data_IF_513205070352
#
_entry.id   IF_513205070352
#
_cell.length_a   1.000
_cell.length_b   1.000
_cell.length_c   1.000
_cell.angle_alpha   90.00
_cell.angle_beta   90.00
_cell.angle_gamma   90.00
#
_symmetry.space_group_name_H-M   'P 1'
#
loop_
_entity.id
_entity.type
_entity.pdbx_description
1 polymer ?
#
# COMPACT_ATOMS: atom_id res chain seq x y z
N UNK A 1 8.01 2.82 -4.18
CA UNK A 1 8.47 2.72 -5.30
C UNK A 1 7.78 2.09 -6.49
N UNK A 2 7.16 0.90 -5.88
CA UNK A 2 6.76 0.13 -7.20
C UNK A 2 5.30 0.63 -7.82
N UNK A 3 4.22 1.66 -6.89
CA UNK A 3 3.41 2.44 -7.84
C UNK A 3 4.02 3.82 -8.80
N UNK A 4 5.05 3.69 -8.29
CA UNK A 4 5.34 5.05 -9.15
C UNK A 4 6.10 4.40 -10.50
N UNK A 5 6.75 2.88 -10.51
CA UNK A 5 6.56 2.52 -11.68
C UNK A 5 5.49 2.08 -12.32
N UNK A 6 4.47 1.77 -12.07
CA UNK A 6 3.25 1.22 -12.72
C UNK A 6 2.97 3.01 -13.56
N UNK A 7 2.67 3.93 -12.56
CA UNK A 7 2.19 4.69 -13.21
C UNK A 7 3.44 5.63 -14.65
N UNK A 8 4.63 5.06 -14.63
CA UNK A 8 5.55 5.25 -15.14
C UNK A 8 5.41 4.47 -16.34
N UNK A 9 4.55 3.34 -16.18
CA UNK A 9 4.57 2.16 -17.77
C UNK A 9 3.79 2.40 -18.53
N UNK A 10 2.61 3.65 -17.59
CA UNK A 10 1.24 4.52 -18.50
C UNK A 10 1.82 5.56 -18.85
N UNK A 11 2.53 6.32 -18.35
CA UNK A 11 2.91 7.26 -19.12
C UNK A 11 3.83 6.71 -20.35
N UNK A 12 4.63 6.28 -20.66
CA UNK A 12 5.79 5.20 -21.26
C UNK A 12 4.79 4.75 -22.82
N UNK A 13 3.80 4.15 -22.11
CA UNK A 13 2.82 3.85 -22.83
C UNK A 13 2.26 4.73 -24.02
N UNK A 14 1.85 5.27 -23.00
CA UNK A 14 1.09 7.02 -23.86
C UNK A 14 2.53 7.69 -24.87
N UNK A 15 3.60 7.21 -24.63
CA UNK A 15 4.50 8.07 -25.33
C UNK A 15 5.25 8.99 -24.63
N UNK A 16 5.34 9.17 -23.06
CA UNK A 16 6.01 10.04 -22.63
C UNK A 16 7.51 8.90 -22.06
N UNK A 17 8.71 10.28 -21.90
CA UNK A 17 9.76 9.81 -21.51
C UNK A 17 9.52 9.95 -20.15
N UNK A 18 10.30 8.72 -19.28
CA UNK A 18 10.34 8.78 -17.50
C UNK A 18 11.20 8.89 -17.16
N UNK A 19 12.19 9.37 -16.27
CA UNK A 19 13.25 9.55 -15.78
C UNK A 19 12.82 9.39 -14.19
N UNK A 20 13.37 8.19 -13.73
CA UNK A 20 13.19 8.00 -12.03
C UNK A 20 14.69 8.23 -11.50
N UNK A 21 14.85 8.32 -10.70
CA UNK A 21 16.07 9.32 -9.84
C UNK A 21 15.40 8.04 -8.29
N UNK A 22 16.63 6.74 -8.57
CA UNK A 22 16.23 6.20 -7.38
C UNK A 22 17.66 5.86 -6.88
N UNK A 23 17.54 5.36 -5.46
CA UNK A 23 18.73 4.00 -5.02
C UNK A 23 19.10 3.43 -5.87
N UNK A 24 20.24 2.94 -6.16
CA UNK A 24 20.73 1.78 -7.26
C UNK A 24 20.37 0.53 -6.49
N UNK A 25 20.04 0.35 -5.14
CA UNK A 25 19.74 -1.42 -4.78
C UNK A 25 18.12 -0.97 -4.90
N UNK A 26 17.65 0.17 -4.81
CA UNK A 26 16.03 0.34 -6.22
C UNK A 26 15.81 -0.26 -7.15
N UNK A 27 16.94 0.10 -7.59
CA UNK A 27 16.79 0.30 -9.37
C UNK A 27 16.79 -1.36 -9.87
N UNK A 28 17.48 -2.28 -8.87
CA UNK A 28 17.84 -3.72 -9.04
C UNK A 28 16.49 -4.23 -8.61
N UNK A 29 15.54 -4.05 -7.88
CA UNK A 29 14.45 -4.73 -6.96
C UNK A 29 13.13 -3.97 -8.47
N UNK A 30 13.18 -2.70 -9.04
CA UNK A 30 12.31 -2.56 -9.91
C UNK A 30 12.46 -3.02 -11.20
N UNK A 31 13.71 -2.90 -12.08
CA UNK A 31 14.05 -3.06 -13.20
C UNK A 31 13.40 -4.43 -13.86
N UNK A 32 12.79 -5.20 -13.32
CA UNK A 32 12.46 -6.26 -13.85
C UNK A 32 10.87 -5.82 -14.43
N UNK A 33 10.11 -4.80 -13.60
CA UNK A 33 8.88 -4.65 -13.78
C UNK A 33 8.43 -3.56 -14.75
N UNK A 34 10.00 -2.75 -15.58
CA UNK A 34 10.16 -1.74 -16.37
C UNK A 34 9.29 -2.70 -17.47
N UNK A 35 8.69 -2.19 -18.21
CA UNK A 35 7.58 -2.62 -19.43
C UNK A 35 7.92 -1.84 -20.44
N UNK A 36 9.03 -0.67 -20.28
CA UNK A 36 8.91 0.28 -21.82
C UNK A 36 10.39 0.75 -20.95
N UNK A 37 11.59 -0.26 -21.55
CA UNK A 37 13.28 0.31 -21.31
C UNK A 37 13.95 1.07 -21.79
N UNK A 38 13.31 1.27 -23.02
CA UNK A 38 13.69 2.82 -23.84
C UNK A 38 12.60 3.98 -23.90
N UNK A 39 11.53 3.89 -23.17
CA UNK A 39 10.31 5.12 -22.70
C UNK A 39 11.58 5.79 -20.88
N UNK A 40 11.47 4.58 -19.84
CA UNK A 40 11.60 4.89 -18.78
C UNK A 40 13.25 4.63 -18.45
N UNK A 41 13.91 5.70 -17.69
CA UNK A 41 15.13 5.45 -17.58
C UNK A 41 15.80 5.27 -16.04
N UNK A 42 16.09 4.45 -15.74
CA UNK A 42 16.69 4.36 -14.30
C UNK A 42 18.13 5.80 -14.32
N UNK A 43 18.31 6.44 -13.14
CA UNK A 43 19.18 7.33 -12.96
C UNK A 43 19.47 6.83 -10.77
N UNK A 44 20.77 6.29 -11.41
CA UNK A 44 21.03 5.77 -9.87
C UNK A 44 21.20 6.98 -8.77
N UNK A 45 20.66 7.12 -7.78
CA UNK A 45 20.95 8.29 -6.74
C UNK A 45 22.14 7.37 -5.80
N UNK A 46 23.17 8.28 -5.26
CA UNK A 46 24.38 7.67 -4.43
C UNK A 46 23.40 8.41 -2.73
N UNK A 47 23.06 7.02 -2.10
CA UNK A 47 22.56 7.35 -0.66
C UNK A 47 24.20 7.26 0.07
N UNK A 48 23.96 9.65 0.77
CA UNK A 48 24.82 9.52 1.88
C UNK A 48 25.01 9.17 2.88
N UNK A 49 25.92 8.78 3.68
CA UNK A 49 26.30 8.18 5.01
C UNK A 49 25.66 8.93 5.96
N UNK A 50 25.00 8.38 6.86
CA UNK A 50 24.23 9.40 8.12
C UNK A 50 24.31 8.39 9.33
N UNK A 51 24.86 9.17 10.46
CA UNK A 51 25.47 8.65 11.51
C UNK A 51 23.77 8.05 11.92
N UNK A 52 23.88 6.65 12.39
CA UNK A 52 22.52 5.74 12.91
C UNK A 52 22.37 4.92 11.63
N UNK A 53 22.39 5.18 10.44
CA UNK A 53 21.94 4.97 9.15
C UNK A 53 22.86 3.08 9.45
N UNK A 54 22.30 2.04 9.58
CA UNK A 54 23.00 1.11 8.57
C UNK A 54 23.90 1.38 7.22
N UNK A 55 25.06 0.67 7.33
CA UNK A 55 26.23 0.76 6.39
C UNK A 55 25.33 -0.20 5.19
N UNK A 56 25.18 0.25 3.77
CA UNK A 56 24.57 -0.10 2.50
C UNK A 56 22.79 0.28 2.65
N UNK A 57 22.39 0.83 3.62
CA UNK A 57 20.88 0.86 3.83
C UNK A 57 20.67 2.19 2.92
N UNK A 58 19.27 1.70 1.47
CA UNK A 58 19.18 2.64 0.62
C UNK A 58 17.92 2.21 0.37
N UNK A 59 17.05 2.07 1.31
CA UNK A 59 15.69 2.05 1.10
C UNK A 59 14.71 1.32 2.70
N UNK A 60 13.86 1.57 3.05
CA UNK A 60 12.95 1.08 3.48
C UNK A 60 12.75 -0.09 4.05
N UNK A 61 13.30 -1.12 2.90
CA UNK A 61 12.84 -2.15 3.49
C UNK A 61 14.42 -2.93 4.04
N UNK A 62 15.22 -2.21 3.89
CA UNK A 62 16.76 -2.49 4.44
C UNK A 62 16.62 -2.27 6.08
N UNK A 63 16.08 -1.78 6.55
CA UNK A 63 15.80 -1.14 7.97
C UNK A 63 14.46 -1.34 8.47
N UNK A 64 14.41 -1.55 9.98
CA UNK A 64 13.50 -1.53 10.60
C UNK A 64 12.83 0.03 10.95
N UNK A 65 11.13 0.08 10.99
CA UNK A 65 10.56 1.40 11.24
C UNK A 65 11.39 2.73 12.17
N UNK A 66 11.77 2.22 12.97
CA UNK A 66 12.69 3.36 14.04
C UNK A 66 13.86 3.94 13.04
N UNK A 67 14.33 3.47 12.49
CA UNK A 67 15.82 3.97 11.68
C UNK A 67 14.70 4.73 10.54
N UNK A 68 13.91 4.83 10.24
CA UNK A 68 13.36 5.50 8.91
C UNK A 68 13.32 6.80 9.21
N UNK A 69 13.68 7.48 10.37
CA UNK A 69 14.34 8.84 10.43
C UNK A 69 15.59 9.06 9.64
N UNK A 70 16.91 8.38 9.78
CA UNK A 70 17.67 8.65 9.08
C UNK A 70 17.87 8.51 7.70
N UNK A 71 17.01 7.39 7.12
CA UNK A 71 16.70 7.38 5.77
C UNK A 71 16.36 8.68 5.71
N UNK A 72 15.28 9.04 5.98
CA UNK A 72 15.08 10.66 5.62
C UNK A 72 16.06 11.79 5.74
N UNK A 73 16.86 11.98 6.05
CA UNK A 73 18.03 12.09 6.07
C UNK A 73 18.80 12.39 5.32
N UNK A 74 19.44 10.95 4.81
CA UNK A 74 20.06 10.85 3.82
C UNK A 74 19.28 11.13 2.35
N UNK A 75 17.98 10.82 2.02
CA UNK A 75 17.54 11.47 1.28
C UNK A 75 17.89 13.22 1.00
N UNK A 76 17.32 13.91 2.22
CA UNK A 76 17.50 15.51 2.02
C UNK A 76 19.18 15.40 1.64
N UNK A 77 20.17 14.81 2.12
CA UNK A 77 21.35 14.68 1.38
C UNK A 77 21.19 14.91 -0.06
N UNK A 78 20.52 14.17 -0.84
CA UNK A 78 20.75 13.88 -2.36
C UNK A 78 20.20 14.50 -2.96
N UNK A 79 19.58 16.27 -2.57
CA UNK A 79 19.23 17.65 -2.69
C UNK A 79 19.81 17.68 -4.05
N UNK A 80 21.45 18.40 -3.74
CA UNK A 80 22.53 18.42 -5.00
C UNK A 80 22.20 17.76 -5.94
N UNK A 81 22.51 16.30 -5.67
CA UNK A 81 22.74 15.31 -7.04
C UNK A 81 20.73 15.30 -7.69
N UNK A 82 19.80 15.20 -6.83
CA UNK A 82 18.77 15.84 -7.63
C UNK A 82 19.13 16.74 -8.36
N UNK A 83 19.50 18.15 -8.21
CA UNK A 83 19.19 19.58 -8.86
C UNK A 83 19.80 19.02 -10.00
N UNK A 84 21.63 18.61 -9.67
CA UNK A 84 22.12 18.45 -11.13
C UNK A 84 21.63 17.81 -12.15
N UNK A 85 20.88 16.70 -11.61
CA UNK A 85 19.93 15.82 -12.83
C UNK A 85 18.64 16.71 -13.68
N UNK A 86 18.25 17.27 -12.40
CA UNK A 86 17.34 17.74 -13.20
C UNK A 86 17.50 18.83 -14.17
N UNK A 87 18.30 20.04 -13.70
CA UNK A 87 19.51 20.72 -14.32
C UNK A 87 20.06 20.10 -15.58
N UNK A 88 20.17 18.83 -15.68
CA UNK A 88 20.53 18.42 -17.26
C UNK A 88 19.71 17.72 -18.01
N UNK A 89 18.53 17.17 -17.53
CA UNK A 89 17.26 16.67 -17.87
C UNK A 89 16.52 17.32 -18.62
N UNK A 90 16.37 18.96 -17.94
CA UNK A 90 15.07 19.58 -18.10
C UNK A 90 14.03 19.21 -18.68
N UNK A 91 13.09 18.71 -18.10
CA UNK A 91 12.10 17.88 -17.63
C UNK A 91 10.77 19.13 -17.66
N UNK A 92 9.50 18.56 -18.24
CA UNK A 92 8.55 19.18 -18.04
C UNK A 92 7.79 19.24 -16.46
N UNK A 93 7.61 18.44 -15.93
CA UNK A 93 7.22 18.08 -14.80
C UNK A 93 8.15 17.01 -13.75
N UNK A 94 8.07 17.52 -12.76
CA UNK A 94 8.88 16.52 -11.40
C UNK A 94 7.35 16.24 -10.68
N UNK A 95 7.40 14.31 -11.19
CA UNK A 95 6.45 13.83 -9.65
C UNK A 95 7.71 13.52 -8.74
N UNK A 96 7.31 13.78 -7.00
CA UNK A 96 7.65 13.23 -6.09
C UNK A 96 6.97 12.89 -4.85
N UNK A 97 7.34 12.47 -3.68
CA UNK A 97 6.46 11.93 -2.43
C UNK A 97 6.69 12.84 -1.22
N UNK A 98 7.97 12.36 -0.40
CA UNK A 98 8.77 12.77 0.77
C UNK A 98 9.89 14.37 0.71
N UNK A 99 10.34 14.45 -0.78
CA UNK A 99 11.13 15.37 -0.85
C UNK A 99 10.85 16.98 -1.02
N UNK A 100 10.37 17.28 0.05
CA UNK A 100 9.59 18.36 0.12
C UNK A 100 10.25 19.38 0.17
N UNK A 101 11.46 19.74 -0.31
CA UNK A 101 12.09 20.79 -1.10
C UNK A 101 11.98 20.63 -2.75
N UNK A 102 11.44 19.60 -3.20
CA UNK A 102 11.22 19.62 -4.86
C UNK A 102 10.70 20.86 -5.07
N UNK A 103 9.46 21.62 -4.58
CA UNK A 103 8.76 22.62 -5.00
C UNK A 103 9.88 23.67 -5.11
N UNK A 104 10.62 24.26 -4.05
CA UNK A 104 10.92 25.22 -4.30
C UNK A 104 12.40 25.20 -5.47
N UNK A 105 12.57 24.04 -5.80
CA UNK A 105 13.78 23.39 -6.61
C UNK A 105 13.31 23.45 -7.86
N UNK A 106 12.03 22.82 -8.06
CA UNK A 106 11.53 23.33 -9.48
C UNK A 106 10.91 24.34 -9.49
N UNK A 107 10.38 25.43 -8.80
CA UNK A 107 10.40 26.64 -9.24
C UNK A 107 11.35 27.35 -9.57
N UNK A 108 12.57 27.18 -9.37
CA UNK A 108 14.37 28.22 -9.15
C UNK A 108 14.70 27.52 -10.57
N UNK A 109 14.19 26.51 -11.05
CA UNK A 109 14.00 25.98 -12.80
C UNK A 109 13.35 25.74 -13.20
N UNK A 110 11.79 26.89 -13.03
CA UNK A 110 10.71 27.15 -13.67
C UNK A 110 10.23 25.49 -14.52
N UNK A 111 10.25 24.56 -13.51
CA UNK A 111 9.72 23.46 -13.94
C UNK A 111 8.30 23.02 -13.60
N UNK A 112 7.32 22.78 -13.31
CA UNK A 112 6.66 22.32 -12.60
C UNK A 112 6.81 21.22 -11.53
N UNK A 113 5.86 20.90 -10.32
CA UNK A 113 6.03 19.85 -9.37
C UNK A 113 4.84 19.61 -9.29
N UNK A 114 4.63 18.24 -9.00
CA UNK A 114 3.45 17.63 -8.80
C UNK A 114 3.84 16.41 -7.57
N UNK A 115 3.13 16.62 -6.12
CA UNK A 115 3.23 15.66 -5.08
C UNK A 115 2.09 14.21 -5.68
N UNK A 116 2.51 13.20 -5.65
CA UNK A 116 1.83 11.85 -6.59
C UNK A 116 1.89 11.15 -4.76
N UNK A 117 1.14 10.74 -4.34
CA UNK A 117 0.36 10.27 -3.59
C UNK A 117 -0.11 8.99 -3.72
N UNK A 118 0.70 7.69 -2.98
CA UNK A 118 0.49 6.13 -3.37
C UNK A 118 -0.02 5.84 -1.84
N UNK A 119 -0.42 6.80 -0.90
CA UNK A 119 -0.44 6.15 0.80
C UNK A 119 -2.60 6.93 0.01
N UNK A 120 -3.28 5.91 0.98
CA UNK A 120 -4.93 6.39 1.20
C UNK A 120 -5.21 7.70 1.49
N UNK A 121 -6.37 8.33 0.76
CA UNK A 121 -6.80 9.80 1.06
C UNK A 121 -7.35 9.66 2.16
N UNK A 122 -8.31 8.75 2.58
CA UNK A 122 -8.54 9.06 3.98
C UNK A 122 -7.48 9.36 5.30
N UNK A 123 -6.50 8.70 5.10
CA UNK A 123 -4.83 9.15 6.02
C UNK A 123 -4.38 10.61 5.80
N UNK A 124 -4.18 10.72 4.79
CA UNK A 124 -4.23 12.35 4.49
C UNK A 124 -5.21 13.34 5.11
N UNK A 125 -6.31 12.77 4.78
CA UNK A 125 -7.70 14.04 4.99
C UNK A 125 -7.49 14.30 6.46
N UNK A 126 -7.06 12.95 7.21
CA UNK A 126 -7.25 12.79 8.57
C UNK A 126 -6.03 13.28 9.38
N UNK A 127 -4.73 12.53 9.25
CA UNK A 127 -3.70 13.29 9.77
C UNK A 127 -2.74 14.25 9.42
N UNK A 128 -2.69 14.97 7.81
CA UNK A 128 -2.28 14.97 7.01
C UNK A 128 -2.43 16.76 6.89
N UNK A 129 -3.59 16.99 7.06
CA UNK A 129 -3.74 18.62 6.66
C UNK A 129 -3.29 19.60 7.10
N UNK A 130 -3.59 20.74 6.68
CA UNK A 130 -2.88 22.05 7.62
C UNK A 130 -3.44 22.19 8.74
N UNK A 131 -2.60 22.41 9.94
CA UNK A 131 -3.04 22.54 11.49
C UNK A 131 -3.84 21.16 11.65
N UNK A 132 -3.32 19.95 11.16
CA UNK A 132 -3.97 18.65 12.05
C UNK A 132 -3.09 18.02 13.11
N UNK A 133 -3.66 17.36 14.13
CA UNK A 133 -3.22 16.44 14.86
C UNK A 133 -3.17 15.23 14.69
N UNK A 134 -1.99 14.25 14.93
CA UNK A 134 -2.38 12.24 14.81
C UNK A 134 -3.30 12.23 15.85
N UNK A 135 -4.00 11.24 15.20
CA UNK A 135 -5.00 10.61 16.13
C UNK A 135 -6.53 11.60 15.95
N UNK A 136 -6.32 12.70 15.71
CA UNK A 136 -7.51 14.07 15.98
C UNK A 136 -8.49 14.23 14.65
N UNK A 137 -9.27 13.91 14.50
CA UNK A 137 -10.23 14.47 13.52
C UNK A 137 -10.48 15.93 12.87
N UNK A 138 -9.58 16.02 12.20
CA UNK A 138 -10.09 17.94 12.27
C UNK A 138 -11.09 18.27 11.54
N UNK A 139 -11.12 19.55 11.79
CA UNK A 139 -12.84 20.46 11.88
C UNK A 139 -12.86 20.24 10.15
N UNK A 140 -14.70 19.41 9.77
CA UNK A 140 -15.02 19.50 8.57
C UNK A 140 -14.64 17.92 7.89
N UNK A 141 -13.49 17.07 8.60
CA UNK A 141 -13.33 15.94 7.95
C UNK A 141 -14.91 14.61 7.95
N UNK A 142 -14.75 14.62 6.63
CA UNK A 142 -15.88 14.00 5.67
C UNK A 142 -16.67 12.54 6.41
N UNK A 143 -15.74 12.08 7.08
CA UNK A 143 -16.58 10.55 7.84
C UNK A 143 -16.12 10.50 9.20
N UNK A 144 -17.54 10.30 9.85
CA UNK A 144 -18.02 9.94 11.41
C UNK A 144 -17.37 8.45 11.67
N UNK A 145 -16.91 7.72 10.59
CA UNK A 145 -16.65 6.02 10.60
C UNK A 145 -15.30 6.19 10.73
N UNK A 146 -14.40 6.44 9.48
CA UNK A 146 -13.34 6.40 9.55
C UNK A 146 -12.60 6.89 10.17
N UNK A 147 -12.34 6.69 11.82
CA UNK A 147 -11.74 7.52 12.80
C UNK A 147 -11.01 6.57 13.66
N UNK A 148 -10.08 6.95 14.81
CA UNK A 148 -8.99 5.99 15.19
C UNK A 148 -10.17 5.73 16.69
N UNK A 149 -9.78 4.48 17.13
CA UNK A 149 -10.41 4.13 18.39
C UNK A 149 -9.03 4.05 19.45
N UNK A 150 -9.94 3.19 20.74
CA UNK A 150 -8.62 3.10 21.67
C UNK A 150 -7.91 2.34 21.75
N UNK A 151 -8.02 1.06 20.97
CA UNK A 151 -7.63 -0.08 20.37
C UNK A 151 -6.61 0.22 19.52
N UNK A 152 -6.58 1.30 18.88
CA UNK A 152 -5.72 1.44 17.72
C UNK A 152 -4.47 2.75 18.25
N UNK A 153 -4.53 2.60 19.21
CA UNK A 153 -2.93 3.50 20.34
C UNK A 153 -1.85 3.04 20.31
N UNK A 154 -1.99 1.87 19.92
CA UNK A 154 -0.83 1.07 19.80
C UNK A 154 -0.10 1.24 18.48
N UNK A 155 -0.69 1.69 17.12
CA UNK A 155 -0.67 2.07 15.84
C UNK A 155 -0.05 3.50 15.99
N UNK A 156 -0.83 4.39 16.47
CA UNK A 156 -0.62 5.74 17.04
C UNK A 156 0.44 6.05 17.77
N UNK A 157 0.77 5.58 18.63
CA UNK A 157 2.26 5.27 19.09
C UNK A 157 2.97 4.91 18.49
N UNK A 158 3.26 3.67 17.63
CA UNK A 158 4.70 3.87 16.94
C UNK A 158 5.11 4.57 15.48
N UNK A 159 3.74 5.40 15.36
CA UNK A 159 4.24 6.61 14.11
C UNK A 159 4.26 7.67 15.39
N UNK A 160 4.17 7.96 15.99
CA UNK A 160 4.22 9.27 16.94
C UNK A 160 5.85 9.79 17.04
N UNK A 161 6.55 8.81 17.32
CA UNK A 161 7.84 9.07 17.28
C UNK A 161 8.49 9.36 16.10
N UNK A 162 8.44 9.84 15.10
CA UNK A 162 8.50 10.28 13.35
C UNK A 162 7.41 11.05 12.97
N UNK A 163 6.29 11.30 13.92
CA UNK A 163 5.31 11.61 12.77
C UNK A 163 5.38 13.21 12.81
N UNK A 164 6.24 14.34 13.61
CA UNK A 164 6.14 15.52 13.62
C UNK A 164 7.31 16.06 12.10
N UNK A 165 7.96 15.51 11.98
CA UNK A 165 9.24 15.10 10.71
C UNK A 165 8.39 14.81 9.31
N UNK A 166 7.45 13.59 9.65
CA UNK A 166 6.70 12.99 8.13
C UNK A 166 5.68 14.09 7.86
N UNK A 167 5.08 14.66 8.80
CA UNK A 167 3.57 15.66 8.75
C UNK A 167 4.58 17.22 8.01
N UNK A 168 5.29 17.75 8.49
CA UNK A 168 5.71 18.55 8.47
C UNK A 168 6.56 18.93 6.24
N UNK A 169 7.29 17.24 6.78
CA UNK A 169 7.87 16.81 4.65
C UNK A 169 6.62 16.94 3.68
N UNK A 170 5.60 16.13 4.44
CA UNK A 170 4.22 16.02 3.50
C UNK A 170 3.62 17.07 3.41
N UNK A 171 3.13 17.87 4.43
CA UNK A 171 2.24 18.60 4.45
C UNK A 171 3.46 20.23 3.92
N UNK A 172 4.38 20.39 3.66
CA UNK A 172 5.20 21.23 3.46
C UNK A 172 5.22 20.92 1.81
N UNK A 173 5.12 19.50 1.03
CA UNK A 173 5.11 19.59 -0.22
C UNK A 173 4.06 20.17 -0.62
N UNK A 174 2.87 19.21 -0.18
CA UNK A 174 1.14 19.41 -0.61
C UNK A 174 1.48 21.13 -0.59
N UNK A 175 1.57 21.84 0.40
CA UNK A 175 1.31 23.24 0.15
C UNK A 175 1.88 23.98 -0.81
N UNK A 176 3.42 23.42 -1.29
CA UNK A 176 4.20 23.90 -2.41
C UNK A 176 4.38 23.50 -3.10
N UNK A 177 3.63 22.29 -3.95
CA UNK A 177 3.73 22.04 -5.08
C UNK A 177 2.73 23.07 -6.07
N UNK A 178 3.17 22.22 -7.01
CA UNK A 178 1.63 23.10 -8.27
C UNK A 178 0.58 22.25 -8.49
N UNK A 179 1.06 21.08 -8.29
CA UNK A 179 -0.17 19.39 -8.40
C UNK A 179 -0.69 18.97 -7.70
N UNK A 180 -1.30 18.43 -6.94
CA UNK A 180 -1.59 17.36 -6.31
C UNK A 180 -2.27 15.75 -6.47
N UNK A 181 -1.79 15.03 -6.80
CA UNK A 181 -2.40 13.72 -6.90
C UNK A 181 -2.07 12.98 -6.23
N UNK A 182 -3.62 11.83 -6.38
CA UNK A 182 -3.64 10.86 -5.07
C UNK A 182 -4.03 9.21 -6.13
N UNK A 183 -3.10 8.00 -5.82
CA UNK A 183 -3.65 6.94 -6.31
C UNK A 183 -4.96 6.23 -5.85
N UNK A 184 -5.83 6.73 -6.36
CA UNK A 184 -7.20 6.27 -5.66
C UNK A 184 -8.23 6.53 -6.91
N UNK A 185 -9.67 6.61 -6.62
CA UNK A 185 -10.75 6.48 -7.22
C UNK A 185 -11.82 7.33 -6.24
N UNK A 186 -13.39 7.92 -7.27
CA UNK A 186 -13.86 8.33 -6.87
C UNK A 186 -14.90 7.79 -5.39
N UNK A 187 -15.03 6.13 -6.60
CA UNK A 187 -15.85 5.57 -5.53
C UNK A 187 -15.69 4.99 -4.50
N UNK A 188 -14.06 5.63 -4.10
CA UNK A 188 -13.72 4.68 -2.63
C UNK A 188 -13.02 5.56 -1.51
N UNK A 189 -12.76 6.73 -2.11
CA UNK A 189 -11.98 7.62 -1.48
C UNK A 189 -12.19 8.90 -1.82
N UNK A 190 -13.22 9.69 -2.85
CA UNK A 190 -14.03 10.63 -3.20
C UNK A 190 -13.97 11.85 -2.53
N UNK A 191 -14.93 11.95 -1.40
CA UNK A 191 -14.91 12.42 -0.27
C UNK A 191 -13.82 13.12 0.24
N UNK A 192 -13.11 12.10 0.40
CA UNK A 192 -11.65 12.74 1.11
C UNK A 192 -10.82 13.59 0.56
N UNK A 193 -10.63 12.75 -1.05
CA UNK A 193 -10.04 13.52 -1.93
C UNK A 193 -10.80 15.09 -2.20
N UNK A 194 -11.65 15.39 -2.22
CA UNK A 194 -12.15 16.57 -2.30
C UNK A 194 -12.50 17.50 -0.96
N UNK A 195 -12.27 16.92 0.45
CA UNK A 195 -12.00 17.32 1.34
C UNK A 195 -10.23 18.30 1.42
N UNK A 196 -9.48 17.45 0.81
CA UNK A 196 -8.16 17.48 0.84
C UNK A 196 -7.97 18.67 -0.26
N UNK A 197 -8.70 18.75 -1.07
CA UNK A 197 -8.83 19.88 -2.36
C UNK A 197 -9.16 21.27 -1.96
N UNK A 198 -10.15 21.13 -0.22
CA UNK A 198 -10.35 22.22 0.37
C UNK A 198 -9.58 22.81 1.15
N UNK A 199 -8.53 21.87 1.37
CA UNK A 199 -7.69 22.68 2.80
C UNK A 199 -6.56 22.63 1.90
N UNK A 200 -6.02 22.29 0.85
CA UNK A 200 -5.37 22.81 0.22
C UNK A 200 -4.71 23.61 -0.98
N UNK A 201 -6.05 23.97 -1.00
CA UNK A 201 -6.62 25.02 -2.01
C UNK A 201 -5.91 24.68 -3.52
N UNK A 202 -6.42 23.22 -3.79
CA UNK A 202 -5.38 22.64 -4.93
C UNK A 202 -6.44 21.95 -5.24
N UNK A 203 -6.26 21.36 -6.79
CA UNK A 203 -7.06 20.31 -7.66
C UNK A 203 -6.31 18.88 -7.09
N UNK A 204 -7.15 18.01 -6.82
CA UNK A 204 -6.45 16.45 -6.28
C UNK A 204 -6.82 15.89 -7.80
N UNK A 205 -5.81 15.62 -8.53
CA UNK A 205 -5.75 14.56 -9.37
C UNK A 205 -5.71 13.25 -9.11
N UNK A 206 -7.03 12.73 -9.44
CA UNK A 206 -7.12 10.98 -9.15
C UNK A 206 -6.11 9.93 -10.19
N UNK A 207 -5.81 8.68 -10.59
CA UNK A 207 -4.73 7.96 -11.02
C UNK A 207 -5.60 6.97 -11.34
N UNK A 208 -6.38 6.61 -10.50
CA UNK A 208 -6.78 5.06 -10.23
C UNK A 208 -6.15 4.71 -9.55
N UNK A 209 -6.46 3.00 -9.51
CA UNK A 209 -5.21 2.38 -8.34
C UNK A 209 -3.97 1.71 -8.80
N UNK A 210 -3.90 1.91 -9.94
CA UNK A 210 -2.41 1.84 -10.80
C UNK A 210 -1.89 0.54 -10.59
N UNK A 211 -3.33 -0.48 -10.33
CA UNK A 211 -2.76 -1.98 -10.42
C UNK A 211 -1.42 -2.43 -11.49
N UNK A 212 -1.01 -3.42 -11.07
CA UNK A 212 -0.23 -4.33 -12.41
C UNK A 212 -0.84 -4.61 -12.99
N UNK A 213 -0.56 -4.66 -14.53
CA UNK A 213 -1.80 -5.94 -14.92
C UNK A 213 -0.60 -7.05 -14.75
N UNK A 214 -1.59 -8.28 -14.80
CA UNK A 214 -1.36 -9.70 -14.84
C UNK A 214 -0.35 -9.88 -15.55
N UNK A 215 0.79 -10.04 -15.02
CA UNK A 215 1.99 -10.89 -16.72
C UNK A 215 1.53 -12.57 -16.65
N UNK A 216 0.06 -12.48 -17.45
CA UNK A 216 -0.03 -13.45 -18.28
C UNK A 216 0.76 -15.02 -18.93
N UNK A 217 2.05 -14.42 -18.98
CA UNK A 217 3.09 -15.28 -19.37
C UNK A 217 3.91 -16.06 -17.90
N UNK A 218 3.68 -15.61 -16.93
CA UNK A 218 4.34 -16.29 -15.85
C UNK A 218 2.86 -16.80 -14.75
N UNK A 219 2.68 -17.84 -15.22
CA UNK A 219 1.88 -18.83 -14.37
C UNK A 219 2.16 -18.98 -12.73
N UNK A 220 1.51 -18.84 -11.96
CA UNK A 220 1.55 -19.16 -10.46
C UNK A 220 2.44 -20.74 -10.41
N UNK A 221 3.86 -20.43 -9.15
CA UNK A 221 4.79 -21.72 -9.65
C UNK A 221 3.54 -22.59 -9.11
N UNK A 222 4.04 -23.96 -9.71
CA UNK A 222 3.56 -25.35 -9.73
C UNK A 222 3.16 -26.03 -8.37
N UNK A 223 4.53 -25.26 -7.47
CA UNK A 223 4.35 -25.86 -6.12
C UNK A 223 2.73 -25.02 -5.46
N UNK A 224 2.56 -24.18 -5.55
CA UNK A 224 1.47 -23.28 -5.31
C UNK A 224 0.21 -23.86 -6.07
N UNK A 225 0.08 -23.69 -7.26
CA UNK A 225 -0.69 -24.02 -8.66
C UNK A 225 -1.23 -25.44 -7.87
N UNK A 226 -0.28 -26.45 -7.88
CA UNK A 226 -0.77 -28.15 -7.41
C UNK A 226 -1.32 -28.17 -5.75
N UNK A 227 -1.06 -27.16 -4.90
CA UNK A 227 -1.27 -27.70 -3.44
C UNK A 227 -2.76 -26.71 -3.29
N UNK A 228 -3.20 -25.28 -3.92
CA UNK A 228 -4.48 -24.75 -3.81
C UNK A 228 -5.15 -25.92 -4.44
N UNK A 229 -4.99 -26.87 -5.77
CA UNK A 229 -5.75 -27.38 -6.78
C UNK A 229 -6.35 -28.50 -5.90
N UNK A 230 -5.54 -29.00 -4.95
CA UNK A 230 -6.07 -29.81 -3.81
C UNK A 230 -7.52 -29.25 -3.50
N UNK A 231 -7.93 -28.08 -3.04
CA UNK A 231 -9.19 -27.59 -2.40
C UNK A 231 -10.34 -27.34 -3.26
N UNK A 232 -11.39 -27.56 -2.61
CA UNK A 232 -12.62 -27.17 -3.29
C UNK A 232 -12.85 -25.59 -3.41
N UNK A 233 -13.23 -25.30 -3.93
CA UNK A 233 -13.99 -23.75 -4.75
C UNK A 233 -13.87 -23.03 -3.28
N UNK A 234 -12.92 -21.78 -3.05
CA UNK A 234 -13.47 -20.60 -2.06
C UNK A 234 -13.05 -21.60 -0.81
N UNK A 235 -12.05 -22.34 -0.92
CA UNK A 235 -12.52 -23.01 0.92
C UNK A 235 -11.17 -22.41 1.06
N UNK A 236 -10.18 -21.90 0.72
CA UNK A 236 -8.89 -22.00 0.99
C UNK A 236 -8.80 -20.54 1.79
N UNK A 237 -8.28 -20.20 3.19
CA UNK A 237 -7.75 -19.02 3.74
C UNK A 237 -6.06 -18.64 3.12
N UNK A 238 -6.31 -17.55 2.58
CA UNK A 238 -4.88 -16.63 2.23
C UNK A 238 -4.16 -15.63 3.62
N UNK A 239 -2.90 -15.67 4.01
CA UNK A 239 -3.28 -14.65 4.98
C UNK A 239 -1.76 -14.25 4.85
N UNK A 240 -1.49 -12.65 4.25
CA UNK A 240 -0.38 -12.33 4.12
C UNK A 240 -0.15 -10.76 4.65
N UNK A 241 0.36 -10.19 5.46
CA UNK A 241 0.63 -8.87 6.69
C UNK A 241 1.64 -7.89 5.96
N UNK A 242 1.69 -8.45 4.94
CA UNK A 242 2.73 -6.89 3.94
C UNK A 242 4.56 -7.66 4.49
N UNK A 243 5.23 -6.69 3.77
CA UNK A 243 6.60 -6.64 3.58
C UNK A 243 7.47 -6.40 5.21
N UNK A 244 6.42 -5.17 5.69
CA UNK A 244 7.06 -4.89 6.76
C UNK A 244 6.66 -4.83 8.06
N UNK A 245 5.49 -5.40 8.33
CA UNK A 245 5.19 -6.09 9.21
C UNK A 245 6.23 -7.62 9.95
N UNK A 246 6.47 -7.11 10.77
CA UNK A 246 7.29 -8.52 12.07
C UNK A 246 6.05 -8.23 13.22
N UNK A 247 5.80 -9.50 13.30
CA UNK A 247 5.05 -9.77 14.73
C UNK A 247 5.74 -9.81 15.64
N UNK A 248 5.20 -10.05 16.92
CA UNK A 248 6.02 -10.66 18.42
C UNK A 248 5.85 -11.86 18.16
N UNK A 249 6.86 -12.65 18.59
CA UNK A 249 6.50 -14.42 18.49
C UNK A 249 4.79 -14.85 19.45
N UNK A 250 4.59 -14.30 20.79
CA UNK A 250 3.62 -14.54 20.53
C UNK A 250 2.12 -14.10 19.64
N UNK A 251 2.29 -13.47 19.50
CA UNK A 251 1.36 -12.56 18.24
C UNK A 251 0.85 -13.38 17.23
N UNK A 252 2.35 -13.90 16.23
CA UNK A 252 2.52 -15.22 15.57
C UNK A 252 1.89 -16.36 15.84
N UNK A 253 1.89 -16.49 16.75
CA UNK A 253 1.37 -17.81 17.75
C UNK A 253 0.14 -17.64 17.70
N UNK A 254 -0.37 -16.52 17.95
CA UNK A 254 -2.40 -16.56 17.86
C UNK A 254 -3.02 -16.38 16.44
N UNK A 255 -1.86 -15.77 15.31
CA UNK A 255 -2.39 -16.18 14.16
C UNK A 255 -2.10 -17.37 13.68
N UNK A 256 -1.22 -18.05 13.98
CA UNK A 256 -1.04 -19.34 13.16
C UNK A 256 -2.40 -20.26 13.91
N UNK A 257 -2.70 -20.16 15.26
CA UNK A 257 -3.56 -20.80 15.77
C UNK A 257 -4.96 -20.20 15.42
N UNK A 258 -5.35 -19.24 15.34
CA UNK A 258 -6.60 -18.24 14.66
C UNK A 258 -6.77 -19.28 13.77
N UNK A 259 -5.68 -19.42 12.74
CA UNK A 259 -5.88 -19.71 11.36
C UNK A 259 -6.60 -21.34 11.42
N UNK A 260 -5.85 -22.24 12.47
CA UNK A 260 -6.10 -23.31 12.71
C UNK A 260 -7.23 -23.70 13.30
N UNK A 261 -7.81 -23.10 13.91
CA UNK A 261 -9.14 -23.12 14.68
C UNK A 261 -10.64 -23.01 13.75
N UNK A 262 -10.14 -22.32 12.42
CA UNK A 262 -11.43 -22.91 11.00
C UNK A 262 -11.60 -23.83 11.05
N UNK A 263 -10.61 -24.55 11.19
CA UNK A 263 -10.60 -26.26 10.40
C UNK A 263 -10.23 -25.96 8.88
N UNK A 264 -10.19 -24.44 7.99
CA UNK A 264 -10.18 -24.62 6.66
C UNK A 264 -8.98 -24.68 6.48
N UNK A 265 -8.50 -25.02 5.35
CA UNK A 265 -7.08 -24.99 4.54
C UNK A 265 -6.56 -23.78 4.21
N UNK A 266 -5.01 -23.57 4.60
CA UNK A 266 -4.76 -22.06 4.69
C UNK A 266 -3.65 -22.24 4.02
N UNK A 267 -3.04 -20.86 3.33
CA UNK A 267 -1.57 -20.69 3.08
C UNK A 267 -1.35 -19.43 3.87
N UNK A 268 -0.16 -19.20 4.82
CA UNK A 268 0.20 -18.12 5.47
C UNK A 268 1.37 -17.71 5.40
N UNK A 269 1.72 -16.59 4.55
CA UNK A 269 3.35 -15.74 4.12
C UNK A 269 3.64 -14.56 5.01
N UNK A 270 4.24 -15.07 5.95
CA UNK A 270 4.11 -13.88 6.99
C UNK A 270 5.96 -13.72 7.12
N UNK A 271 6.70 -12.77 7.67
CA UNK A 271 7.99 -13.02 7.64
C UNK A 271 8.45 -13.75 9.51
N UNK A 272 9.41 -14.22 9.71
CA UNK A 272 9.72 -14.56 11.11
C UNK A 272 9.65 -13.57 12.05
N UNK A 273 9.10 -14.06 12.86
CA UNK A 273 9.06 -13.24 14.16
C UNK A 273 9.48 -12.66 14.89
N UNK A 274 9.78 -11.92 15.63
CA UNK A 274 10.83 -11.10 16.57
C UNK A 274 11.52 -11.96 17.25
N UNK A 275 12.82 -12.40 17.10
CA UNK A 275 13.66 -12.87 18.05
C UNK A 275 13.30 -14.55 17.40
N UNK A 276 13.27 -14.70 16.56
CA UNK A 276 13.42 -16.14 15.37
C UNK A 276 13.85 -15.77 14.36
N UNK A 277 14.79 -17.03 13.66
CA UNK A 277 15.47 -16.70 12.33
C UNK A 277 14.89 -17.47 11.29
N UNK A 278 14.00 -18.09 11.59
CA UNK A 278 12.78 -19.01 10.76
C UNK A 278 11.66 -19.42 11.56
N UNK A 279 10.62 -19.35 10.55
CA UNK A 279 9.21 -19.78 10.42
C UNK A 279 9.03 -21.05 11.55
N UNK A 280 9.90 -21.98 11.62
CA UNK A 280 9.81 -23.17 12.20
C UNK A 280 9.90 -23.00 13.73
N UNK A 281 11.22 -21.91 14.13
CA UNK A 281 11.58 -21.83 15.73
C UNK A 281 10.09 -20.97 16.19
N UNK A 282 9.53 -20.32 15.70
CA UNK A 282 8.47 -19.86 16.29
C UNK A 282 7.06 -20.78 16.44
N UNK A 283 7.18 -21.38 15.44
CA UNK A 283 5.21 -22.51 15.14
C UNK A 283 4.86 -22.80 17.12
N UNK A 284 3.67 -22.56 17.00
CA UNK A 284 3.04 -23.62 18.36
C UNK A 284 3.63 -24.64 18.37
N UNK A 285 3.99 -25.36 19.39
CA UNK A 285 4.26 -26.82 19.80
C UNK A 285 3.46 -27.64 19.10
N UNK A 286 3.93 -28.45 18.49
CA UNK A 286 3.04 -29.65 17.49
C UNK A 286 1.88 -29.17 16.24
N UNK A 287 2.37 -27.60 16.00
CA UNK A 287 1.85 -27.26 14.73
C UNK A 287 1.35 -27.74 13.61
N UNK A 288 2.92 -28.18 12.76
CA UNK A 288 2.79 -29.03 11.66
C UNK A 288 2.04 -29.69 11.38
N UNK A 289 2.37 -31.15 12.68
CA UNK A 289 1.71 -31.71 12.79
C UNK A 289 0.02 -32.37 13.32
N UNK A 290 -0.29 -30.97 13.71
CA UNK A 290 -1.86 -31.28 13.16
C UNK A 290 -3.10 -29.92 12.29
N UNK A 291 -1.41 -29.69 11.21
CA UNK A 291 -2.28 -28.90 10.12
C UNK A 291 -1.88 -29.92 8.94
N UNK A 292 -1.08 -31.02 8.97
CA UNK A 292 -0.70 -31.30 7.76
C UNK A 292 -1.33 -31.51 7.00
N UNK A 293 -1.14 -31.66 5.71
CA UNK A 293 -1.97 -31.47 4.25
C UNK A 293 -2.88 -30.57 4.48
N UNK A 294 -3.23 -29.74 5.45
CA UNK A 294 -3.98 -28.57 4.81
C UNK A 294 -3.88 -26.87 5.18
N UNK A 295 -2.33 -27.18 6.17
CA UNK A 295 -2.22 -26.01 6.39
C UNK A 295 -0.43 -25.83 5.54
N UNK A 296 -0.34 -24.27 5.38
CA UNK A 296 1.10 -24.20 4.94
C UNK A 296 1.23 -22.52 5.28
N UNK A 297 2.41 -22.53 6.70
CA UNK A 297 2.71 -21.32 6.91
C UNK A 297 4.59 -20.78 5.77
N UNK A 298 4.38 -20.04 5.32
CA UNK A 298 5.90 -19.67 4.82
C UNK A 298 6.42 -18.56 5.07
N UNK A 299 7.70 -18.75 5.24
CA UNK A 299 8.87 -17.42 6.28
C UNK A 299 9.26 -16.71 5.26
N UNK A 300 9.72 -17.26 4.16
CA UNK A 300 10.44 -16.45 3.28
C UNK A 300 9.48 -15.54 2.38
N UNK A 301 10.47 -14.10 1.73
CA UNK A 301 9.62 -13.35 1.06
C UNK A 301 9.67 -13.70 -0.53
N UNK A 302 8.44 -13.98 -1.01
CA UNK A 302 8.50 -14.46 -2.02
C UNK A 302 8.49 -12.98 -3.01
N UNK A 303 9.91 -12.56 -3.71
CA UNK A 303 9.89 -11.75 -4.27
C UNK A 303 9.45 -10.97 -5.36
N UNK A 304 8.23 -12.20 -6.15
CA UNK A 304 7.00 -11.35 -7.18
C UNK A 304 6.74 -10.44 -6.85
N UNK A 305 6.42 -9.15 -7.33
CA UNK A 305 5.07 -8.48 -7.49
C UNK A 305 4.13 -9.07 -7.76
N UNK A 306 3.80 -10.36 -8.65
CA UNK A 306 2.54 -10.68 -9.12
C UNK A 306 2.11 -12.12 -8.26
N UNK A 307 3.27 -12.36 -7.23
CA UNK A 307 2.38 -13.57 -6.46
C UNK A 307 1.53 -13.60 -5.91
N UNK A 308 1.08 -12.59 -5.03
CA UNK A 308 0.28 -12.33 -4.25
C UNK A 308 -1.46 -12.33 -5.20
N UNK A 309 -1.20 -11.71 -6.27
CA UNK A 309 -2.54 -11.28 -7.29
C UNK A 309 -2.85 -13.14 -7.91
N UNK A 310 -1.88 -13.35 -8.03
CA UNK A 310 -2.21 -14.84 -8.50
C UNK A 310 -2.71 -16.08 -7.83
N UNK A 311 -2.32 -16.06 -6.59
CA UNK A 311 -3.00 -16.56 -5.41
C UNK A 311 -4.16 -16.28 -5.18
N UNK A 312 -4.51 -14.71 -5.21
CA UNK A 312 -5.95 -14.12 -4.87
C UNK A 312 -7.27 -14.67 -5.77
N UNK A 313 -6.22 -14.84 -6.97
CA UNK A 313 -7.21 -14.91 -8.39
C UNK A 313 -7.71 -16.94 -8.82
N UNK A 314 -6.72 -17.32 -7.70
CA UNK A 314 -6.63 -18.83 -7.72
C UNK A 314 -8.20 -19.04 -7.25
N UNK A 315 -8.91 -20.13 -7.84
CA UNK A 315 -10.52 -20.96 -7.66
C UNK A 315 -10.21 -21.23 -6.10
N UNK A 316 -9.73 -21.74 -5.27
CA UNK A 316 -9.69 -22.59 -3.54
C UNK A 316 -9.74 -21.51 -2.88
N UNK A 317 -9.17 -19.70 -3.57
CA UNK A 317 -9.03 -19.03 -2.34
C UNK A 317 -10.09 -18.33 -2.42
N UNK A 318 -10.77 -18.43 -0.92
CA UNK A 318 -12.16 -17.86 -0.60
C UNK A 318 -12.28 -16.64 0.37
N UNK A 319 -11.02 -16.54 1.11
CA UNK A 319 -10.68 -15.37 1.83
C UNK A 319 -9.17 -14.79 2.04
N UNK A 320 -8.87 -13.68 2.44
CA UNK A 320 -7.79 -12.92 2.20
C UNK A 320 -7.91 -12.44 3.54
N UNK A 321 -6.83 -12.77 5.14
CA UNK A 321 -6.70 -11.97 5.72
C UNK A 321 -5.19 -11.29 5.47
N UNK A 322 -5.60 -10.15 5.55
CA UNK A 322 -4.45 -9.01 5.39
C UNK A 322 -4.12 -7.45 6.22
N UNK A 323 -3.07 -6.81 6.14
CA UNK A 323 -2.64 -6.00 7.09
C UNK A 323 -3.52 -4.61 6.92
N UNK A 324 -4.61 -4.71 5.15
CA UNK A 324 -5.03 -3.23 4.93
C UNK A 324 -3.96 -2.54 4.09
N UNK A 325 -2.32 -2.67 3.84
CA UNK A 325 -1.57 -1.98 3.27
C UNK A 325 -2.08 -1.76 1.90
N UNK A 326 -2.25 -0.61 1.49
CA UNK A 326 -2.77 0.27 0.35
C UNK A 326 -2.86 -0.33 -0.42
N UNK A 327 -1.51 -0.73 -1.27
CA UNK A 327 -1.85 -1.68 -2.50
C UNK A 327 -2.45 -3.40 -2.19
N UNK A 328 -2.01 -3.65 -1.23
CA UNK A 328 -2.75 -5.10 -1.03
C UNK A 328 -4.69 -5.29 -0.49
N UNK A 329 -4.82 -4.04 0.11
CA UNK A 329 -6.33 -3.58 -0.56
C UNK A 329 -6.99 -3.68 -1.47
N UNK A 330 -6.56 -2.71 -2.54
CA UNK A 330 -6.55 -2.81 -4.05
C UNK A 330 -6.93 -4.38 -5.00
N UNK A 331 -5.93 -5.04 -4.50
CA UNK A 331 -5.27 -5.92 -4.97
C UNK A 331 -6.88 -7.12 -4.22
N UNK A 332 -7.46 -7.16 -3.08
CA UNK A 332 -8.31 -7.87 -2.48
C UNK A 332 -9.39 -7.39 -3.31
N UNK A 333 -9.63 -6.16 -3.71
CA UNK A 333 -11.15 -5.54 -4.05
C UNK A 333 -11.17 -5.84 -5.05
N UNK A 334 -10.22 -6.45 -6.18
CA UNK A 334 -10.76 -6.43 -7.51
C UNK A 334 -10.69 -8.46 -7.26
N UNK A 335 -10.17 -9.29 -6.39
CA UNK A 335 -10.64 -10.12 -6.32
C UNK A 335 -11.81 -10.99 -5.70
N UNK A 336 -12.10 -12.49 -5.45
CA UNK A 336 -13.49 -12.82 -5.07
C UNK A 336 -13.25 -13.42 -4.28
N UNK A 337 -12.46 -13.20 -3.38
CA UNK A 337 -12.25 -13.59 -1.73
C UNK A 337 -12.40 -12.11 -1.00
N UNK A 338 -13.08 -13.01 -0.27
CA UNK A 338 -13.63 -11.98 1.30
C UNK A 338 -12.27 -11.81 2.04
N UNK A 339 -12.75 -11.00 2.89
CA UNK A 339 -11.60 -9.89 3.18
C UNK A 339 -11.71 -9.98 4.76
N UNK A 340 -10.45 -9.99 4.80
CA UNK A 340 -10.44 -9.80 6.68
C UNK A 340 -9.44 -9.17 6.94
N UNK A 341 -9.18 -7.92 7.92
CA UNK A 341 -8.54 -7.43 7.46
C UNK A 341 -7.67 -7.04 9.29
N UNK A 342 -6.47 -7.01 9.80
CA UNK A 342 -5.46 -6.83 10.69
C UNK A 342 -4.69 -5.65 10.75
N UNK A 343 -5.37 -4.25 10.95
CA UNK A 343 -4.29 -3.23 10.80
C UNK A 343 -3.34 -3.15 11.55
N UNK A 344 -2.06 -2.87 11.68
CA UNK A 344 -1.02 -2.80 12.38
C UNK A 344 -0.46 -1.32 12.12
N UNK A 345 -0.46 -0.47 11.25
CA UNK A 345 0.12 1.10 11.35
C UNK A 345 -0.95 2.08 11.06
N UNK A 346 -1.14 3.15 11.13
CA UNK A 346 -2.23 4.36 11.17
C UNK A 346 -2.66 4.08 9.93
N UNK A 347 -1.77 4.13 9.22
CA UNK A 347 -2.96 4.84 7.44
C UNK A 347 -3.47 3.57 7.25
N UNK A 348 -3.13 2.23 7.75
CA UNK A 348 -3.91 0.85 7.71
C UNK A 348 -5.50 0.93 7.92
N UNK A 349 -5.17 1.31 9.39
CA UNK A 349 -6.62 1.50 10.53
C UNK A 349 -7.55 2.51 10.02
N UNK A 350 -7.10 3.71 9.36
CA UNK A 350 -8.15 4.54 8.48
C UNK A 350 -8.66 3.69 7.37
N UNK A 351 -7.64 3.06 6.39
CA UNK A 351 -8.51 2.34 5.39
C UNK A 351 -8.86 1.36 5.43
N UNK A 352 -8.90 0.47 6.73
CA UNK A 352 -9.88 -0.74 7.09
C UNK A 352 -11.33 -0.44 7.83
N UNK A 353 -11.03 1.09 8.31
CA UNK A 353 -12.69 1.81 8.82
C UNK A 353 -13.47 2.16 7.19
N UNK A 354 -12.28 2.60 6.43
CA UNK A 354 -13.31 3.15 4.90
C UNK A 354 -14.03 1.66 4.47
N UNK A 355 -12.98 0.21 4.73
CA UNK A 355 -13.33 -0.61 3.96
C UNK A 355 -14.64 -1.27 4.57
N UNK A 356 -14.74 -1.50 5.58
CA UNK A 356 -15.29 -2.10 6.80
C UNK A 356 -16.80 -1.52 6.97
N UNK A 357 -16.50 0.25 7.87
CA UNK A 357 -17.59 0.27 8.02
C UNK A 357 -18.47 1.34 7.32
N UNK A 358 -17.76 1.93 6.24
CA UNK A 358 -18.39 2.89 4.95
C UNK A 358 -18.82 2.00 3.82
N UNK A 359 -17.75 1.14 3.43
CA UNK A 359 -18.47 0.26 2.01
C UNK A 359 -18.75 -0.97 2.18
N UNK A 360 -18.70 -1.25 4.00
CA UNK A 360 -19.17 -2.75 4.49
C UNK A 360 -18.60 -3.66 3.58
N UNK A 361 -17.40 -3.97 2.78
CA UNK A 361 -16.99 -4.96 1.92
C UNK A 361 -15.76 -5.59 2.83
N UNK A 362 -15.27 -5.75 3.88
CA UNK A 362 -14.79 -6.51 4.64
C UNK A 362 -15.40 -6.78 6.36
N UNK A 363 -14.45 -7.37 6.83
CA UNK A 363 -14.32 -7.26 8.36
C UNK A 363 -12.86 -6.96 9.00
N UNK A 364 -13.30 -6.15 10.21
CA UNK A 364 -11.51 -6.24 10.79
C UNK A 364 -11.86 -7.52 12.15
N UNK A 365 -10.90 -7.75 12.49
CA UNK A 365 -10.54 -8.30 13.47
C UNK A 365 -10.35 -7.49 14.61
N UNK A 366 -11.06 -8.11 15.59
CA UNK A 366 -11.54 -6.93 16.79
C UNK A 366 -9.90 -7.53 17.63
N UNK A 367 -9.54 -6.14 18.44
CA UNK A 367 -8.63 -6.22 18.94
C UNK A 367 -8.31 -5.68 20.25
N UNK A 368 -7.64 -5.69 21.57
CA UNK A 368 -7.67 -5.20 22.58
C UNK A 368 -6.77 -3.70 22.69
N UNK A 369 -7.00 -2.99 23.67
CA UNK A 369 -6.54 -1.57 24.01
C UNK A 369 -5.18 -1.48 22.99
N UNK A 370 -4.70 -2.97 23.62
CA UNK A 370 -2.64 -3.03 23.36
C UNK A 370 -2.76 -2.84 21.43
N UNK A 371 -3.89 -3.36 21.00
CA UNK A 371 -3.76 -3.69 19.85
C UNK A 371 -3.66 -5.37 19.26
N UNK A 372 -3.11 -6.05 20.38
CA UNK A 372 -3.28 -7.89 20.50
C UNK A 372 -5.05 -8.30 20.23
N UNK A 373 -4.85 -8.88 19.20
CA UNK A 373 -5.82 -10.11 18.44
C UNK A 373 -5.89 -11.87 18.91
N UNK A 374 -7.14 -12.15 19.52
CA UNK A 374 -6.41 -13.22 19.91
C UNK A 374 -6.69 -14.69 19.03
N UNK A 375 -6.44 -15.33 19.33
CA UNK A 375 -6.93 -16.95 18.01
C UNK A 375 -8.56 -16.84 17.96
N UNK A 376 -9.02 -16.77 18.87
CA UNK A 376 -11.07 -16.93 19.00
C UNK A 376 -11.04 -15.05 18.13
N UNK A 377 -10.41 -14.07 18.27
CA UNK A 377 -11.13 -13.22 17.70
C UNK A 377 -10.67 -13.72 15.98
N UNK A 378 -9.44 -13.80 15.73
CA UNK A 378 -8.92 -14.29 14.34
C UNK A 378 -10.27 -15.31 13.46
N UNK A 379 -10.31 -16.00 14.05
CA UNK A 379 -11.23 -17.67 13.89
C UNK A 379 -12.73 -16.80 13.25
N UNK A 380 -12.77 -16.43 14.82
CA UNK A 380 -14.71 -15.82 14.44
C UNK A 380 -14.52 -14.40 13.04
N UNK A 381 -13.47 -13.93 13.16
CA UNK A 381 -13.58 -12.94 12.00
C UNK A 381 -13.53 -14.02 10.48
N UNK A 382 -12.65 -14.93 10.52
CA UNK A 382 -12.37 -15.30 9.21
C UNK A 382 -13.91 -15.96 9.14
N UNK A 383 -14.55 -17.31 10.05
CA UNK A 383 -15.51 -17.55 9.80
C UNK A 383 -16.97 -16.88 9.74
N UNK A 384 -16.80 -15.86 10.31
CA UNK A 384 -18.21 -14.47 9.98
C UNK A 384 -17.98 -14.57 8.38
N UNK A 385 -17.19 -14.79 7.92
CA UNK A 385 -17.41 -14.64 6.34
C UNK A 385 -17.03 -16.10 5.24
N UNK A 386 -16.97 -16.91 5.97
CA UNK A 386 -16.36 -18.20 5.06
C UNK A 386 -17.69 -19.25 5.56
N UNK A 387 -18.47 -18.82 6.67
CA UNK A 387 -20.09 -19.59 6.73
C UNK A 387 -20.75 -18.84 5.76
N UNK A 388 -21.43 -20.17 4.66
CA UNK A 388 -22.67 -19.53 4.09
C UNK A 388 -23.62 -19.08 4.63
N UNK A 389 -24.52 -19.50 5.91
CA UNK A 389 -25.33 -19.28 6.80
C UNK A 389 -24.93 -17.51 7.68
N UNK A 390 -23.93 -17.25 7.71
CA UNK A 390 -23.28 -15.81 8.01
C UNK A 390 -24.15 -14.62 7.51
N UNK A 391 -24.74 -13.70 7.95
CA UNK A 391 -25.65 -12.58 7.19
C UNK A 391 -24.96 -11.32 7.18
N UNK A 392 -23.61 -11.42 8.16
CA UNK A 392 -22.91 -10.87 7.53
C UNK A 392 -21.91 -10.99 6.64
N UNK A 393 -21.76 -12.14 6.64
CA UNK A 393 -21.06 -13.33 5.64
C UNK A 393 -21.87 -12.81 4.08
N UNK A 394 -22.80 -12.79 4.06
CA UNK A 394 -23.74 -12.58 2.78
C UNK A 394 -23.56 -11.30 2.73
N UNK A 395 -23.83 -10.26 3.29
CA UNK A 395 -24.18 -8.72 3.60
C UNK A 395 -22.61 -8.24 2.74
N UNK A 396 -21.39 -8.92 3.44
CA UNK A 396 -20.50 -8.34 2.93
C UNK A 396 -19.90 -8.94 1.31
N UNK A 397 -20.54 -9.95 1.38
CA UNK A 397 -19.87 -10.14 -0.01
C UNK A 397 -20.90 -9.72 -1.23
N UNK A 398 -22.00 -9.74 -1.14
CA UNK A 398 -23.30 -8.46 -1.82
C UNK A 398 -22.29 -6.90 -1.89
N UNK A 399 -21.83 -6.73 -0.89
CA UNK A 399 -21.43 -5.15 -1.05
C UNK A 399 -20.18 -5.32 -2.02
N UNK A 400 -19.22 -6.01 -1.72
CA UNK A 400 -17.72 -6.53 -2.62
C UNK A 400 -18.00 -6.72 -4.25
N UNK A 401 -18.94 -7.60 -4.19
CA UNK A 401 -19.18 -8.10 -5.83
C UNK A 401 -19.63 -6.84 -6.36
N UNK A 402 -20.33 -6.32 -5.89
CA UNK A 402 -21.32 -4.84 -6.21
C UNK A 402 -20.11 -3.79 -6.39
N UNK A 403 -19.10 -3.35 -5.74
CA UNK A 403 -18.29 -2.67 -5.57
C UNK A 403 -17.07 -2.95 -7.14
N UNK A 404 -17.14 -4.32 -6.89
CA UNK A 404 -15.86 -5.11 -7.46
C UNK A 404 -16.75 -4.71 -9.09
N UNK A 405 -17.84 -5.27 -9.03
CA UNK A 405 -18.83 -4.92 -10.81
C UNK A 405 -18.41 -3.30 -10.80
N UNK A 406 -18.60 -2.87 -10.44
CA UNK A 406 -18.62 -0.94 -10.46
C UNK A 406 -17.07 -0.71 -10.80
N UNK A 407 -15.67 -1.15 -10.13
CA UNK A 407 -14.53 -0.83 -10.65
C UNK A 407 -14.16 -1.91 -11.86
N UNK A 408 -14.80 -2.91 -11.74
CA UNK A 408 -14.42 -3.48 -13.25
C UNK A 408 -15.26 -3.03 -14.40
N UNK A 409 -15.81 -1.73 -14.50
CA UNK A 409 -16.61 -1.68 -15.25
C UNK A 409 -15.95 -0.99 -16.42
N UNK A 410 -16.11 -0.97 -17.75
CA UNK A 410 -15.06 -1.33 -18.88
C UNK A 410 -15.15 0.10 -18.87
N UNK A 411 -13.55 0.87 -18.62
CA UNK A 411 -13.41 2.26 -19.03
C UNK A 411 -13.18 2.75 -17.52
N UNK A 412 -13.57 2.15 -16.36
CA UNK A 412 -13.48 3.58 -14.89
C UNK A 412 -12.07 3.60 -14.92
N UNK A 413 -11.53 2.54 -14.55
CA UNK A 413 -10.31 2.67 -14.24
C UNK A 413 -9.32 3.07 -15.31
N UNK A 414 -9.12 2.33 -16.17
CA UNK A 414 -8.48 3.14 -17.13
C UNK A 414 -8.73 4.70 -17.73
N UNK A 415 -9.84 4.88 -17.80
CA UNK A 415 -10.45 6.47 -17.58
C UNK A 415 -9.74 7.37 -16.56
N UNK A 416 -9.64 7.10 -15.57
CA UNK A 416 -8.54 7.71 -14.23
C UNK A 416 -7.18 8.00 -15.15
N UNK A 417 -6.56 7.00 -15.47
CA UNK A 417 -5.31 7.34 -15.79
C UNK A 417 -5.39 8.19 -16.95
N UNK A 418 -6.22 7.84 -18.08
CA UNK A 418 -6.41 8.41 -19.39
C UNK A 418 -6.64 9.85 -18.99
N UNK A 419 -7.79 10.34 -18.14
CA UNK A 419 -7.39 11.61 -18.03
C UNK A 419 -6.64 12.68 -17.33
N UNK A 420 -6.03 11.36 -16.17
CA UNK A 420 -4.56 11.77 -15.61
C UNK A 420 -3.56 12.52 -16.77
N UNK A 421 -3.41 11.42 -17.67
CA UNK A 421 -2.43 11.58 -18.70
C UNK A 421 -2.43 12.96 -19.63
N UNK A 422 -4.11 13.04 -19.99
CA UNK A 422 -4.63 14.30 -21.24
C UNK A 422 -4.66 15.52 -20.07
N UNK A 423 -4.84 15.11 -18.82
CA UNK A 423 -4.58 16.79 -17.58
C UNK A 423 -3.08 16.94 -18.24
N UNK A 424 -2.50 16.40 -17.22
CA UNK A 424 -0.94 16.52 -17.65
C UNK A 424 -0.35 16.88 -18.56
N UNK A 425 -0.15 16.49 -19.84
CA UNK A 425 -0.31 17.07 -21.03
C UNK A 425 -0.40 18.23 -21.55
N UNK A 426 -1.91 18.76 -20.99
CA UNK A 426 -2.70 19.92 -21.12
C UNK A 426 -1.73 21.05 -20.02
N UNK A 427 -1.29 20.50 -19.01
CA UNK A 427 -0.05 21.39 -18.03
C UNK A 427 1.13 21.49 -18.44
N UNK A 428 1.59 20.74 -19.44
CA UNK A 428 2.43 20.82 -20.04
C UNK A 428 2.85 21.68 -21.54
N UNK A 429 1.48 21.61 -22.33
CA UNK A 429 1.16 22.69 -23.27
C UNK A 429 1.04 24.19 -23.13
N UNK A 430 0.57 24.57 -21.69
CA UNK A 430 0.07 25.48 -21.07
C UNK A 430 1.44 26.49 -20.93
N UNK A 431 2.52 26.03 -20.79
CA UNK A 431 4.21 26.36 -20.39
C UNK A 431 4.77 26.74 -21.75
N UNK A 432 4.30 26.02 -23.34
CA UNK A 432 5.00 26.10 -24.37
C UNK A 432 4.30 27.62 -24.40
N UNK A 433 3.54 27.84 -24.41
CA UNK A 433 3.07 29.69 -25.31
C UNK A 433 3.57 30.40 -24.37
N UNK A 434 4.36 30.34 -23.33
CA UNK A 434 4.85 31.18 -21.94
C UNK A 434 6.29 31.80 -22.52
N UNK A 435 7.27 31.30 -23.53
CA UNK A 435 8.37 31.19 -23.76
C UNK A 435 9.09 32.09 -24.82
#
# INVERSE_FOLDING_TARGET
>A
MTPYLHLANKLAEKGHRVTFLLPKKAQKQLEHQNLFPHGIVFHPLVIPHVDGLPAGAETASDIPISLVKFLSIAMDLTRDQIEAAIGALRPDLILFDLAHWVPEMAKALKVKSMLYNVMSATSIAHDLVPGGELGVAPPGYPSSKALYREHDAHALLTFSGFYKRFYHRFTTGLMNCDFISIRTCEEIEGKFCDYIESQYKKKVLLTGPMLPEPDKSKPLEDQWSHWLSGFGQGSVVFCALGSQTILEKKQFQELCLGIELTGLPFLVAVKPPKGANTIQEALPEGFEERVKGRGIVWGEWVQQPSWQPLILAHPSVGCFVSHCGFGSMWESLMSDCQIVFIPVLNDQVLTTRVMTEELEVSVEVQREETGWFSKENLSGAIMSLMDQDSEIGNQVRRNHSKLKETLASPGLLTGYTDKFVDTLENLVNEQGYIS
#
